data_IF_969884702741
#
_entry.id   IF_969884702741
#
_cell.length_a   1.000
_cell.length_b   1.000
_cell.length_c   1.000
_cell.angle_alpha   90.00
_cell.angle_beta   90.00
_cell.angle_gamma   90.00
#
_symmetry.space_group_name_H-M   'P 1'
#
loop_
_entity.id
_entity.type
_entity.pdbx_description
1 polymer ?
#
# COMPACT_ATOMS: atom_id res chain seq x y z
N UNK A 1 -6.71 -4.37 -8.22
CA UNK A 1 -7.47 -4.77 -8.62
C UNK A 1 -7.81 -5.08 -9.74
N UNK A 2 -7.04 -4.87 -10.95
CA UNK A 2 -7.09 -5.27 -12.37
C UNK A 2 -6.35 -6.97 -11.84
N UNK A 3 -5.20 -7.57 -11.44
CA UNK A 3 -4.90 -8.76 -10.98
C UNK A 3 -6.67 -9.46 -10.40
N UNK A 4 -7.04 -9.15 -9.48
CA UNK A 4 -8.48 -9.60 -8.61
C UNK A 4 -9.34 -10.24 -10.05
N UNK A 5 -9.92 -9.53 -10.51
CA UNK A 5 -10.57 -9.59 -12.01
C UNK A 5 -10.35 -10.20 -12.85
N UNK A 6 -8.65 -10.42 -12.96
CA UNK A 6 -8.32 -11.60 -14.23
C UNK A 6 -8.24 -12.50 -13.66
N UNK A 7 -8.18 -12.85 -12.85
CA UNK A 7 -8.41 -14.66 -11.75
C UNK A 7 -9.52 -14.99 -12.02
N UNK A 8 -10.48 -14.04 -12.11
CA UNK A 8 -12.18 -14.75 -12.39
C UNK A 8 -12.83 -14.70 -10.87
N UNK A 9 -12.42 -14.19 -10.13
CA UNK A 9 -12.80 -14.05 -8.41
C UNK A 9 -12.64 -12.81 -7.98
N UNK A 10 -14.02 -12.03 -7.56
CA UNK A 10 -13.95 -10.76 -7.35
C UNK A 10 -13.94 -11.33 -5.76
N UNK A 11 -12.94 -10.91 -4.93
CA UNK A 11 -13.03 -11.33 -3.11
C UNK A 11 -13.49 -10.33 -2.74
N UNK A 12 -14.44 -10.71 -1.31
CA UNK A 12 -15.51 -9.75 -0.95
C UNK A 12 -14.69 -8.58 -0.44
N UNK A 13 -15.82 -7.42 -0.54
CA UNK A 13 -15.67 -6.43 -0.16
C UNK A 13 -14.52 -5.19 0.91
N UNK A 14 -14.88 -6.50 1.95
CA UNK A 14 -14.23 -6.24 3.20
C UNK A 14 -12.90 -6.88 3.07
N UNK A 15 -12.32 -8.25 2.04
CA UNK A 15 -11.33 -8.48 2.19
C UNK A 15 -10.45 -7.78 1.16
N UNK A 16 -10.97 -6.94 -0.09
CA UNK A 16 -10.52 -6.01 -0.45
C UNK A 16 -9.78 -4.57 0.37
N UNK A 17 -10.44 -4.31 1.01
CA UNK A 17 -10.57 -3.44 1.66
C UNK A 17 -9.59 -3.54 2.90
N UNK A 18 -9.49 -4.71 3.42
CA UNK A 18 -7.88 -4.94 4.71
C UNK A 18 -6.91 -5.13 3.24
N UNK A 19 -6.70 -5.66 2.38
CA UNK A 19 -5.38 -5.80 0.85
C UNK A 19 -5.32 -4.01 0.93
N UNK A 20 -6.43 -3.00 0.49
CA UNK A 20 -5.90 -2.18 0.03
C UNK A 20 -5.28 -1.30 1.30
N UNK A 21 -5.17 -1.61 2.87
CA UNK A 21 -4.69 -1.12 4.21
C UNK A 21 -3.48 -2.22 4.63
N UNK A 22 -3.30 -3.37 3.62
CA UNK A 22 -2.02 -4.36 4.47
C UNK A 22 -2.46 -4.85 5.76
N UNK A 23 -4.18 -5.41 6.22
CA UNK A 23 -3.80 -6.05 6.91
C UNK A 23 -4.06 -7.77 6.37
N UNK A 24 -2.97 -8.51 6.38
CA UNK A 24 -3.08 -9.53 5.99
C UNK A 24 -3.70 -10.64 6.90
N UNK A 25 -4.04 -10.14 8.15
CA UNK A 25 -4.44 -11.16 8.99
C UNK A 25 -6.14 -11.29 8.89
N UNK A 26 -6.53 -10.05 8.10
CA UNK A 26 -8.04 -10.06 8.00
C UNK A 26 -8.79 -10.62 6.69
N UNK A 27 -7.90 -11.22 6.06
CA UNK A 27 -7.71 -11.46 4.49
C UNK A 27 -8.03 -12.99 4.63
N UNK A 28 -9.12 -14.14 4.18
CA UNK A 28 -9.28 -15.17 3.93
C UNK A 28 -8.71 -15.93 2.73
N UNK A 29 -8.81 -15.45 2.09
CA UNK A 29 -8.60 -15.75 0.54
C UNK A 29 -6.78 -15.96 0.42
N UNK A 30 -6.36 -17.14 0.56
CA UNK A 30 -4.90 -17.30 0.74
C UNK A 30 -4.00 -16.94 -0.34
N UNK A 31 -4.45 -16.61 -1.61
CA UNK A 31 -2.98 -15.74 -2.91
C UNK A 31 -3.19 -14.39 -2.29
N UNK A 32 -4.49 -13.57 -1.75
CA UNK A 32 -4.61 -12.50 -1.30
C UNK A 32 -3.84 -11.84 -0.11
N UNK A 33 -3.33 -12.80 1.06
CA UNK A 33 -3.23 -12.52 1.84
C UNK A 33 -1.61 -12.58 1.46
N UNK A 34 -1.16 -13.40 0.65
CA UNK A 34 0.44 -13.83 0.29
C UNK A 34 0.71 -12.27 -0.42
N UNK A 35 -0.35 -11.86 -1.00
CA UNK A 35 0.15 -10.46 -2.35
C UNK A 35 0.20 -9.64 -1.17
N UNK A 36 -1.02 -9.03 -0.02
CA UNK A 36 -0.76 -7.94 1.09
C UNK A 36 0.39 -8.32 2.16
N UNK A 37 0.73 -9.46 2.56
CA UNK A 37 2.01 -9.95 2.98
C UNK A 37 3.35 -9.27 2.57
N UNK A 38 3.23 -9.75 1.21
CA UNK A 38 5.02 -9.41 0.12
C UNK A 38 4.76 -7.63 -0.08
N UNK A 39 4.01 -7.21 0.06
CA UNK A 39 3.31 -5.63 -0.36
C UNK A 39 4.47 -5.33 1.27
N UNK A 40 3.76 -6.10 2.57
CA UNK A 40 4.56 -5.08 3.47
C UNK A 40 5.79 -5.32 4.03
N UNK A 41 6.35 -6.46 3.27
CA UNK A 41 7.64 -6.73 3.66
C UNK A 41 8.68 -6.51 2.24
N UNK A 42 8.04 -5.72 1.42
CA UNK A 42 8.83 -4.80 0.57
C UNK A 42 9.46 -3.93 0.51
N UNK A 43 11.14 -4.26 0.43
CA UNK A 43 12.18 -2.63 0.64
C UNK A 43 12.03 -1.88 0.24
N UNK A 44 10.75 -1.52 -0.92
CA UNK A 44 10.64 -0.37 -1.70
C UNK A 44 9.05 0.08 -1.39
N UNK A 45 8.87 1.22 -1.26
CA UNK A 45 7.37 2.16 -0.70
C UNK A 45 6.66 1.29 -1.88
N UNK A 46 5.47 0.61 -1.23
CA UNK A 46 4.79 -0.09 -2.74
C UNK A 46 2.88 0.66 -2.22
N UNK A 47 2.39 1.26 -3.12
CA UNK A 47 0.99 1.98 -2.42
C UNK A 47 -0.13 1.02 -3.22
N UNK A 48 -0.79 -0.22 -2.23
CA UNK A 48 -1.70 -0.53 -2.85
C UNK A 48 -3.07 -0.06 -2.80
N UNK A 49 -4.38 -0.04 -3.31
CA UNK A 49 -5.38 0.94 -3.74
C UNK A 49 -6.27 0.59 -4.44
N UNK A 50 -7.50 1.29 -4.27
CA UNK A 50 -8.13 1.85 -5.44
C UNK A 50 -7.78 3.30 -5.88
N UNK A 51 -8.05 3.98 -6.89
CA UNK A 51 -7.94 5.63 -7.27
C UNK A 51 -7.55 6.57 -5.45
N UNK A 52 -8.86 6.18 -5.31
CA UNK A 52 -9.09 7.12 -4.03
C UNK A 52 -7.96 7.14 -3.13
N UNK A 53 -7.84 5.88 -2.81
CA UNK A 53 -6.63 5.37 -1.33
C UNK A 53 -5.26 5.68 -2.21
N UNK A 54 -5.36 5.25 -3.27
CA UNK A 54 -3.81 5.69 -4.26
C UNK A 54 -3.20 7.02 -3.72
N UNK A 55 -4.64 7.84 -4.05
CA UNK A 55 -4.48 9.65 -4.70
C UNK A 55 -4.42 10.19 -3.34
N UNK A 56 -4.83 9.41 -2.69
CA UNK A 56 -4.60 10.25 -0.91
C UNK A 56 -3.45 9.81 -0.57
N UNK A 57 -3.04 8.58 -0.70
CA UNK A 57 -1.68 8.03 0.00
C UNK A 57 -0.54 8.92 -0.71
N UNK A 58 -0.60 9.47 -2.19
CA UNK A 58 0.40 10.27 -2.71
C UNK A 58 0.43 11.79 -2.45
N UNK A 59 -0.71 12.38 -1.99
CA UNK A 59 -0.71 13.71 -1.55
C UNK A 59 -0.30 13.51 -0.01
N UNK A 60 -0.75 12.76 0.64
CA UNK A 60 0.12 12.52 2.10
C UNK A 60 1.26 12.14 2.08
N UNK A 61 1.87 11.63 1.44
CA UNK A 61 3.77 10.82 0.82
C UNK A 61 4.35 12.79 0.38
N UNK A 62 3.70 13.48 -0.06
CA UNK A 62 4.37 14.61 -0.75
C UNK A 62 4.02 15.78 -0.03
N UNK A 63 2.96 15.99 0.97
CA UNK A 63 2.76 16.43 2.30
C UNK A 63 3.89 16.07 3.42
N UNK A 64 4.73 15.00 3.32
CA UNK A 64 5.47 14.98 4.22
C UNK A 64 6.73 14.67 3.78
N UNK A 65 6.49 14.66 2.52
CA UNK A 65 8.40 14.79 1.94
C UNK A 65 8.82 16.53 1.82
N UNK A 66 7.27 17.49 2.23
CA UNK A 66 7.69 18.83 2.26
C UNK A 66 8.01 19.36 3.54
N UNK A 67 7.95 18.71 4.58
CA UNK A 67 8.05 18.60 6.04
C UNK A 67 9.25 18.25 6.42
N UNK A 68 10.13 17.25 5.37
CA UNK A 68 11.80 17.33 5.84
C UNK A 68 12.69 18.77 6.14
N UNK A 69 12.84 19.28 6.82
CA UNK A 69 13.64 20.56 7.19
C UNK A 69 14.77 20.56 6.65
N UNK A 70 14.95 21.77 5.98
CA UNK A 70 15.75 21.62 4.79
C UNK A 70 17.62 21.98 5.70
N UNK A 71 17.50 21.34 6.89
CA UNK A 71 18.87 21.18 7.99
C UNK A 71 19.83 19.40 8.24
N UNK A 72 19.32 18.71 7.17
CA UNK A 72 19.66 17.36 7.49
C UNK A 72 20.84 16.75 6.37
N UNK A 73 21.03 18.05 5.15
CA UNK A 73 21.43 17.72 4.04
C UNK A 73 23.00 17.40 4.13
N UNK A 74 23.81 18.48 4.90
CA UNK A 74 25.39 19.05 4.90
C UNK A 74 25.49 18.78 6.21
N UNK A 75 26.41 18.19 6.98
CA UNK A 75 27.05 18.58 7.63
C UNK A 75 28.33 17.20 8.54
N UNK A 76 28.70 16.83 8.24
CA UNK A 76 30.31 15.54 8.53
C UNK A 76 31.09 15.69 8.47
N UNK A 77 31.61 16.88 8.91
CA UNK A 77 33.66 16.42 9.65
C UNK A 77 34.86 16.77 8.17
#
# INVERSE_FOLDING_TARGET
RVWMAARGGWPPAHERYAFDLGWSDQISDPELRDWASAISEATIPILAGGHGVVAGGLLAMLETLEKIPPDQAEGGG
#
